data_IF_352433418578
#
_entry.id   IF_352433418578
#
_cell.length_a   1.000
_cell.length_b   1.000
_cell.length_c   1.000
_cell.angle_alpha   90.00
_cell.angle_beta   90.00
_cell.angle_gamma   90.00
#
_symmetry.space_group_name_H-M   'P 1'
#
loop_
_entity.id
_entity.type
_entity.pdbx_description
1 polymer ?
#
# COMPACT_ATOMS: atom_id res chain seq x y z
N UNK A 1 16.78 -26.15 -8.07
CA UNK A 1 15.89 -25.41 -6.43
C UNK A 1 15.83 -24.15 -6.68
N UNK A 2 14.43 -23.95 -7.93
CA UNK A 2 14.04 -22.57 -8.30
C UNK A 2 13.43 -22.31 -7.12
N UNK A 3 14.13 -21.49 -6.22
CA UNK A 3 13.13 -20.15 -5.06
C UNK A 3 13.01 -19.02 -6.05
N UNK A 4 11.77 -18.85 -6.77
CA UNK A 4 10.90 -17.67 -6.94
C UNK A 4 10.65 -16.68 -6.04
N UNK A 5 11.20 -15.19 -5.53
CA UNK A 5 10.70 -15.00 -4.28
C UNK A 5 9.16 -14.87 -4.50
N UNK A 6 8.79 -15.54 -3.57
CA UNK A 6 7.12 -14.85 -3.71
C UNK A 6 7.47 -13.63 -2.84
N UNK A 7 7.48 -12.36 -3.72
CA UNK A 7 7.11 -11.02 -3.27
C UNK A 7 5.90 -10.94 -3.06
N UNK A 8 4.69 -11.40 -2.70
CA UNK A 8 3.62 -10.12 -2.19
C UNK A 8 4.26 -8.98 -1.81
N UNK A 9 4.03 -8.24 -3.20
CA UNK A 9 5.00 -6.78 -2.92
C UNK A 9 4.32 -6.36 -1.80
N UNK A 10 4.98 -5.62 -0.57
CA UNK A 10 4.82 -4.93 0.86
C UNK A 10 3.77 -3.85 0.45
N UNK A 11 3.69 -3.10 -0.57
CA UNK A 11 2.70 -2.72 -1.00
C UNK A 11 1.11 -3.05 -0.51
N UNK A 12 0.97 -4.44 -1.10
CA UNK A 12 -0.31 -5.15 -1.35
C UNK A 12 -0.95 -5.21 0.28
N UNK A 13 0.36 -5.95 1.48
CA UNK A 13 0.19 -6.01 2.58
C UNK A 13 -0.17 -4.92 3.39
N UNK A 14 0.21 -3.54 3.48
CA UNK A 14 0.20 -2.27 3.76
C UNK A 14 -1.34 -2.14 3.26
N UNK A 15 -1.65 -2.08 1.79
CA UNK A 15 -2.97 -1.35 1.24
C UNK A 15 -4.08 -2.25 1.73
N UNK A 16 -4.08 -3.78 2.35
CA UNK A 16 -4.98 -4.27 2.91
C UNK A 16 -5.31 -4.20 4.41
N UNK A 17 -4.18 -3.71 5.00
CA UNK A 17 -3.91 -3.43 6.90
C UNK A 17 -4.52 -2.20 6.84
N UNK A 18 -4.35 -0.67 5.48
CA UNK A 18 -5.14 0.54 5.69
C UNK A 18 -6.50 0.40 5.57
N UNK A 19 -7.03 -1.00 4.72
CA UNK A 19 -8.52 -0.81 4.52
C UNK A 19 -9.24 -2.01 5.54
N UNK A 20 -8.54 -2.71 6.50
CA UNK A 20 -8.85 -3.12 7.41
C UNK A 20 -8.88 -2.27 8.70
N UNK A 21 -8.09 -1.48 8.59
CA UNK A 21 -8.37 -0.18 10.05
C UNK A 21 -9.46 0.46 9.36
N UNK A 22 -9.64 1.42 8.03
CA UNK A 22 -10.74 1.92 7.68
C UNK A 22 -12.00 1.09 7.80
N UNK A 23 -12.40 -0.38 7.75
CA UNK A 23 -13.28 -0.69 8.00
C UNK A 23 -14.12 -1.02 9.03
N UNK A 24 -13.07 -0.63 10.02
CA UNK A 24 -13.18 -0.63 12.00
C UNK A 24 -13.59 0.95 12.14
N UNK A 25 -13.58 1.69 11.10
CA UNK A 25 -13.75 3.06 11.66
C UNK A 25 -12.42 4.13 12.08
N UNK A 26 -11.36 4.26 11.69
CA UNK A 26 -10.20 4.42 11.84
C UNK A 26 -10.08 5.59 10.44
N UNK A 27 -9.84 6.77 10.80
CA UNK A 27 -9.77 8.14 10.48
C UNK A 27 -8.11 7.35 9.29
N UNK A 28 -7.43 8.53 8.12
CA UNK A 28 -6.68 8.13 7.10
C UNK A 28 -5.25 8.73 8.30
N UNK A 29 -5.57 9.58 9.50
CA UNK A 29 -4.29 10.11 10.02
C UNK A 29 -4.13 9.03 11.18
N UNK A 30 -5.05 8.06 11.80
CA UNK A 30 -5.07 7.39 12.75
C UNK A 30 -4.56 6.47 12.09
N UNK A 31 -4.81 5.70 10.98
CA UNK A 31 -4.25 4.72 9.98
C UNK A 31 -2.55 5.00 9.75
N UNK A 32 -2.52 6.17 9.65
CA UNK A 32 -0.86 6.75 9.15
C UNK A 32 0.14 6.34 10.17
N UNK A 33 -0.59 7.24 11.67
CA UNK A 33 0.32 6.84 12.74
C UNK A 33 0.46 5.40 13.22
N UNK A 34 -0.57 4.69 13.15
CA UNK A 34 -0.77 3.30 13.04
C UNK A 34 0.14 2.80 12.31
N UNK A 35 0.31 2.68 11.32
CA UNK A 35 1.63 2.28 10.34
C UNK A 35 2.90 2.65 10.34
N UNK A 36 2.99 4.14 11.12
CA UNK A 36 4.11 4.89 10.66
C UNK A 36 4.33 5.56 9.18
N UNK A 37 3.10 5.20 8.83
CA UNK A 37 3.18 5.94 7.50
C UNK A 37 2.77 7.52 7.20
N UNK A 38 3.07 8.06 6.25
CA UNK A 38 2.64 9.76 6.06
C UNK A 38 1.28 9.43 5.58
N UNK A 39 0.22 10.60 5.70
CA UNK A 39 -1.25 10.38 5.67
C UNK A 39 -1.85 10.06 4.37
N UNK A 40 -0.71 10.67 3.26
CA UNK A 40 -0.99 10.73 1.98
C UNK A 40 -0.57 9.13 1.32
N UNK A 41 0.27 8.47 1.51
CA UNK A 41 0.52 7.35 1.14
C UNK A 41 -0.71 6.24 2.26
N UNK A 42 -1.63 6.84 2.81
CA UNK A 42 -2.20 5.76 3.51
C UNK A 42 -3.49 6.12 2.61
N UNK A 43 -3.70 7.55 2.03
CA UNK A 43 -4.78 7.78 1.02
C UNK A 43 -4.21 7.32 -0.51
N UNK A 44 -3.65 6.92 -0.60
CA UNK A 44 -2.80 6.52 -2.39
C UNK A 44 -3.10 4.52 -1.70
N UNK A 45 -3.04 4.06 -0.61
CA UNK A 45 -3.45 2.98 -0.26
C UNK A 45 -4.45 2.45 -0.01
N UNK A 46 -5.88 3.19 -0.21
CA UNK A 46 -7.26 3.41 0.29
C UNK A 46 -7.60 3.21 -1.03
N UNK A 47 -7.15 4.13 -1.88
CA UNK A 47 -7.91 4.35 -3.52
C UNK A 47 -7.57 3.36 -3.96
N UNK A 48 -6.51 3.05 -4.25
CA UNK A 48 -5.94 1.62 -4.98
C UNK A 48 -6.90 0.36 -4.79
N UNK A 49 -7.34 -0.12 -6.08
CA UNK A 49 -8.07 -1.82 -5.55
C UNK A 49 -6.87 -2.58 -5.66
N UNK A 50 -7.13 -3.26 -4.72
CA UNK A 50 -6.50 -4.61 -5.00
C UNK A 50 -6.55 -5.28 -5.93
N UNK A 51 -4.76 -5.43 -6.25
CA UNK A 51 -4.27 -5.82 -7.73
C UNK A 51 -3.70 -4.39 -8.89
N UNK A 52 -3.96 -3.16 -8.27
CA UNK A 52 -3.40 -2.21 -8.87
C UNK A 52 -1.55 -1.96 -8.72
N UNK A 53 -1.33 -2.69 -8.07
CA UNK A 53 0.45 -2.25 -7.38
C UNK A 53 1.38 -2.52 -8.75
N UNK A 54 0.67 -2.28 -9.91
CA UNK A 54 1.52 -2.88 -11.52
C UNK A 54 2.27 -1.58 -11.99
N UNK A 55 2.23 -0.34 -12.18
CA UNK A 55 2.06 0.64 -12.96
C UNK A 55 3.02 2.12 -12.29
N UNK A 56 2.40 2.58 -11.50
CA UNK A 56 2.55 3.89 -10.84
C UNK A 56 4.39 4.27 -10.19
N UNK A 57 4.63 3.34 -9.65
CA UNK A 57 5.55 3.41 -9.00
C UNK A 57 6.64 3.24 -9.78
N UNK A 58 6.79 2.29 -11.11
CA UNK A 58 7.92 2.12 -11.58
C UNK A 58 7.90 2.90 -12.71
N UNK A 59 7.01 3.86 -13.11
CA UNK A 59 7.01 4.72 -13.86
C UNK A 59 7.61 6.25 -13.98
N UNK A 60 7.71 6.30 -12.05
CA UNK A 60 8.19 7.34 -11.83
C UNK A 60 9.77 7.22 -11.54
N UNK A 61 10.33 6.08 -11.43
CA UNK A 61 11.74 5.61 -11.94
C UNK A 61 12.43 6.07 -12.90
N UNK A 62 11.68 5.69 -14.54
CA UNK A 62 11.95 5.61 -15.69
C UNK A 62 12.41 6.97 -16.24
N UNK A 63 12.02 8.11 -15.28
CA UNK A 63 11.74 8.96 -15.87
C UNK A 63 13.01 10.27 -15.26
N UNK A 64 14.12 9.68 -14.30
CA UNK A 64 15.65 10.34 -13.87
C UNK A 64 16.80 9.43 -14.31
#
# INVERSE_FOLDING_TARGET
MDIRPILLPQAERQARKAKELKSRGYDPDEIAAAMGLRTEIVAELLDQPPGHHGGKAAERRAAR
#
